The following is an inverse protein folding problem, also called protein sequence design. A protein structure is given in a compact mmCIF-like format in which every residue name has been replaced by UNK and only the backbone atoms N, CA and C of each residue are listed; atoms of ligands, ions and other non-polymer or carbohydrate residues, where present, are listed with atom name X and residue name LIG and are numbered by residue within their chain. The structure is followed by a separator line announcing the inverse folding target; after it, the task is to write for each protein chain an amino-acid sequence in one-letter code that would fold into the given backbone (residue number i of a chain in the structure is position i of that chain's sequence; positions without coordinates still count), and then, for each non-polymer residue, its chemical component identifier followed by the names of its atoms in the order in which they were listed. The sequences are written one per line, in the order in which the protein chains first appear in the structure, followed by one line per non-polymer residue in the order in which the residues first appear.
data_IF_517114335471
#
_entry.id   IF_517114335471
#
_cell.length_a   1.000
_cell.length_b   1.000
_cell.length_c   1.000
_cell.angle_alpha   90.00
_cell.angle_beta   90.00
_cell.angle_gamma   90.00
#
_symmetry.space_group_name_H-M   'P 1'
#
loop_
_entity.id
_entity.type
_entity.pdbx_description
1 polymer ?
#
# COMPACT_ATOMS: atom_id res chain seq x y z
N UNK A 1 54.86 -32.77 -21.88
CA UNK A 1 53.59 -32.90 -22.23
C UNK A 1 53.39 -32.59 -20.26
N UNK A 2 52.80 -31.47 -20.36
CA UNK A 2 52.84 -30.34 -19.48
C UNK A 2 50.81 -30.55 -18.86
N UNK A 3 50.43 -31.69 -18.01
CA UNK A 3 49.33 -31.62 -17.41
C UNK A 3 48.80 -30.52 -16.86
N UNK A 4 48.34 -29.32 -17.13
CA UNK A 4 47.18 -28.55 -16.18
C UNK A 4 46.35 -29.39 -15.19
N UNK A 5 46.40 -29.10 -13.96
CA UNK A 5 45.53 -29.24 -12.77
C UNK A 5 44.41 -28.24 -13.08
N UNK A 6 43.29 -28.28 -13.16
CA UNK A 6 42.04 -27.83 -12.95
C UNK A 6 41.70 -28.14 -11.62
N UNK A 7 41.93 -27.15 -10.96
CA UNK A 7 40.84 -26.81 -9.56
C UNK A 7 39.22 -26.55 -9.67
N UNK A 8 38.88 -27.30 -9.46
CA UNK A 8 37.18 -27.60 -9.07
C UNK A 8 37.21 -27.68 -7.28
N UNK A 9 36.48 -26.18 -7.41
CA UNK A 9 36.26 -25.24 -5.89
C UNK A 9 34.62 -26.06 -5.68
N UNK A 10 34.55 -27.35 -5.18
CA UNK A 10 32.92 -27.64 -4.57
C UNK A 10 33.11 -27.46 -3.02
N UNK A 11 32.21 -26.37 -2.73
CA UNK A 11 32.26 -25.76 -1.71
C UNK A 11 30.65 -27.07 -0.91
N UNK A 12 31.58 -28.02 0.35
CA UNK A 12 30.74 -28.44 1.06
C UNK A 12 30.43 -27.39 2.11
N UNK A 13 29.08 -27.22 2.00
CA UNK A 13 28.76 -26.62 3.35
C UNK A 13 27.85 -27.55 4.36
N UNK A 14 28.41 -27.97 5.53
CA UNK A 14 28.27 -28.60 6.02
C UNK A 14 26.43 -29.31 6.69
N UNK A 15 26.21 -30.20 6.64
CA UNK A 15 25.04 -30.41 7.48
C UNK A 15 25.29 -29.91 9.04
N UNK A 16 24.82 -28.91 9.93
CA UNK A 16 23.88 -28.62 11.05
C UNK A 16 22.66 -29.81 10.97
N UNK A 17 22.33 -30.56 11.52
CA UNK A 17 20.93 -31.10 11.87
C UNK A 17 19.98 -29.66 12.53
N UNK A 18 19.39 -28.91 12.29
CA UNK A 18 18.13 -28.69 12.91
C UNK A 18 16.64 -29.12 12.01
N UNK A 19 15.86 -29.58 12.56
CA UNK A 19 14.48 -29.86 12.49
C UNK A 19 13.61 -28.99 12.43
N UNK A 20 13.66 -28.51 11.37
CA UNK A 20 12.15 -27.58 10.77
C UNK A 20 12.28 -27.16 9.32
N UNK A 21 11.23 -28.08 8.54
CA UNK A 21 10.71 -28.07 7.04
C UNK A 21 9.97 -27.32 6.97
N UNK A 22 9.51 -26.20 6.37
CA UNK A 22 8.77 -25.29 6.71
C UNK A 22 9.42 -23.64 6.62
N UNK A 23 10.28 -22.86 6.38
CA UNK A 23 10.35 -21.55 6.31
C UNK A 23 9.18 -20.87 5.47
N UNK A 24 7.74 -20.66 6.55
CA UNK A 24 6.95 -19.77 5.73
C UNK A 24 7.57 -18.38 4.93
N UNK A 25 7.77 -18.20 4.01
CA UNK A 25 7.99 -16.87 3.16
C UNK A 25 6.78 -15.67 4.10
N UNK A 26 7.86 -14.49 4.12
CA UNK A 26 7.33 -13.44 4.43
C UNK A 26 5.82 -12.86 3.42
N UNK A 27 4.91 -12.12 3.99
CA UNK A 27 3.89 -11.28 3.00
C UNK A 27 4.55 -10.83 1.60
N UNK A 28 6.01 -9.69 2.41
CA UNK A 28 7.09 -9.13 2.11
C UNK A 28 7.24 -9.72 0.17
N UNK A 29 8.21 -10.49 0.84
CA UNK A 29 8.45 -12.20 0.01
C UNK A 29 7.99 -12.47 -0.92
N UNK A 30 6.49 -12.60 -0.54
CA UNK A 30 5.14 -13.17 -1.81
C UNK A 30 4.88 -12.29 -2.71
N UNK A 31 4.76 -10.94 -2.41
CA UNK A 31 4.29 -10.32 -2.95
C UNK A 31 5.27 -9.24 -4.14
N UNK A 32 6.38 -9.20 -3.48
CA UNK A 32 8.05 -8.94 -4.33
C UNK A 32 7.87 -10.12 -5.84
N UNK A 33 8.22 -11.44 -5.25
CA UNK A 33 8.27 -12.01 -5.91
C UNK A 33 7.13 -12.59 -6.82
N UNK A 34 5.49 -12.22 -6.43
CA UNK A 34 4.59 -12.89 -7.70
C UNK A 34 4.15 -11.98 -8.69
N UNK A 35 3.88 -10.28 -7.73
CA UNK A 35 3.67 -9.29 -8.37
C UNK A 35 4.37 -8.54 -8.39
N UNK A 36 5.55 -8.29 -8.28
CA UNK A 36 6.48 -7.29 -8.39
C UNK A 36 5.80 -6.13 -7.78
N UNK A 37 5.20 -5.74 -7.04
CA UNK A 37 4.99 -4.81 -5.94
C UNK A 37 5.27 -4.63 -4.62
N UNK A 38 5.35 -3.55 -4.38
CA UNK A 38 5.72 -3.54 -2.89
C UNK A 38 4.70 -3.24 -1.83
N UNK A 39 4.69 -3.71 -0.28
CA UNK A 39 4.11 -3.41 0.77
C UNK A 39 3.46 -2.65 0.88
N UNK A 40 2.44 -1.76 1.67
CA UNK A 40 2.31 -0.69 2.12
C UNK A 40 3.01 0.13 2.94
N UNK A 41 3.66 -0.18 3.78
CA UNK A 41 4.96 -0.16 4.42
C UNK A 41 6.27 0.55 3.37
N UNK A 42 6.44 -0.21 3.01
CA UNK A 42 7.94 -0.42 1.91
C UNK A 42 7.55 1.28 1.22
N UNK A 43 6.37 1.39 0.69
CA UNK A 43 5.92 2.54 -0.42
C UNK A 43 6.25 3.91 0.37
N UNK A 44 5.82 3.50 2.02
CA UNK A 44 5.92 4.96 2.89
C UNK A 44 7.40 5.37 3.44
N UNK A 45 8.06 4.27 3.47
CA UNK A 45 9.45 4.49 3.78
C UNK A 45 10.47 5.16 2.54
N UNK A 46 9.99 4.43 1.37
CA UNK A 46 10.90 4.81 0.30
C UNK A 46 10.28 6.81 0.10
N UNK A 47 9.03 6.80 -0.12
CA UNK A 47 8.19 7.96 0.04
C UNK A 47 9.18 8.89 1.65
N UNK A 48 8.64 8.47 2.25
CA UNK A 48 10.02 9.26 3.98
C UNK A 48 11.35 9.61 3.46
N UNK A 49 11.85 8.68 2.93
CA UNK A 49 13.21 9.02 2.14
C UNK A 49 13.74 9.31 0.60
N UNK A 50 13.04 9.68 0.31
CA UNK A 50 13.12 10.14 -1.19
C UNK A 50 13.42 12.03 -0.85
N UNK A 51 15.02 12.22 -1.48
CA UNK A 51 14.99 13.94 -1.52
C UNK A 51 14.52 14.72 -2.41
N UNK A 52 13.98 13.99 -2.93
CA UNK A 52 13.20 14.71 -4.40
C UNK A 52 11.47 14.58 -3.63
N UNK A 53 11.04 14.58 -2.72
CA UNK A 53 9.65 13.60 -2.44
C UNK A 53 9.10 15.48 -2.62
N UNK A 54 9.78 16.18 -1.54
CA UNK A 54 9.78 17.96 -1.59
C UNK A 54 9.55 18.78 -2.91
N UNK A 55 9.74 18.18 -4.10
CA UNK A 55 9.75 19.11 -5.35
C UNK A 55 8.29 19.21 -5.77
N UNK A 56 7.70 20.30 -6.40
CA UNK A 56 6.03 20.08 -6.33
C UNK A 56 5.55 19.27 -7.50
N UNK A 57 6.46 18.86 -8.35
CA UNK A 57 6.54 17.57 -9.51
C UNK A 57 6.45 16.20 -9.29
N UNK A 58 6.41 15.81 -7.75
CA UNK A 58 6.84 14.64 -7.59
C UNK A 58 5.34 13.70 -6.91
N UNK A 59 4.00 14.35 -6.74
CA UNK A 59 3.06 13.46 -6.47
C UNK A 59 3.33 12.18 -7.42
N UNK A 60 3.47 11.00 -6.88
CA UNK A 60 3.09 9.70 -7.54
C UNK A 60 2.10 9.02 -7.18
N UNK A 61 1.03 8.57 -8.09
CA UNK A 61 0.25 7.34 -7.88
C UNK A 61 0.98 5.94 -7.46
N UNK A 62 1.17 5.75 -6.21
CA UNK A 62 1.72 4.13 -6.08
C UNK A 62 0.47 3.31 -5.39
N UNK A 63 1.23 2.20 -5.84
CA UNK A 63 0.50 0.47 -5.90
C UNK A 63 1.20 -0.45 -4.64
N UNK A 64 0.54 -0.55 -3.88
CA UNK A 64 0.65 -1.35 -2.65
C UNK A 64 0.13 -2.74 -3.08
N UNK A 65 0.56 -4.23 -2.49
CA UNK A 65 -0.07 -4.68 -2.63
C UNK A 65 0.13 -5.40 -0.55
N UNK A 66 -0.70 -6.63 -0.15
CA UNK A 66 -0.54 -7.78 0.70
C UNK A 66 -1.43 -8.76 0.79
N UNK A 67 -1.05 -9.65 1.38
CA UNK A 67 -1.47 -11.30 1.26
C UNK A 67 -2.53 -11.02 2.66
N UNK A 68 -2.38 -10.01 3.69
CA UNK A 68 -3.05 -10.18 4.87
C UNK A 68 -2.16 -11.17 5.78
N UNK A 69 -3.00 -11.99 6.18
CA UNK A 69 -2.45 -13.22 7.14
C UNK A 69 -2.38 -14.63 6.36
N UNK A 70 -2.44 -14.27 5.28
CA UNK A 70 -2.59 -15.42 4.15
C UNK A 70 -0.91 -16.40 4.56
N UNK A 71 -0.55 -17.37 4.89
CA UNK A 71 0.76 -17.96 4.76
C UNK A 71 0.23 -19.48 4.03
N UNK A 72 1.37 -19.65 2.81
CA UNK A 72 1.23 -20.38 2.37
C UNK A 72 0.67 -21.91 2.11
N UNK A 73 0.26 -21.97 3.34
CA UNK A 73 -0.39 -23.49 3.63
C UNK A 73 -1.73 -22.81 3.39
N UNK A 74 -2.25 -21.75 3.85
CA UNK A 74 -3.50 -21.78 4.17
C UNK A 74 -4.33 -21.04 2.40
N UNK A 75 -3.30 -21.19 1.50
CA UNK A 75 -3.75 -21.54 0.08
C UNK A 75 -4.64 -22.81 -0.36
N UNK A 76 -3.67 -23.54 -0.13
CA UNK A 76 -3.78 -25.05 0.11
C UNK A 76 -5.69 -25.28 0.48
N UNK A 77 -5.98 -24.55 1.42
CA UNK A 77 -7.48 -24.57 2.11
C UNK A 77 -8.79 -24.21 1.48
N UNK A 78 -8.01 -23.26 0.49
CA UNK A 78 -8.75 -21.94 -0.20
C UNK A 78 -10.04 -22.73 -1.32
N UNK A 79 -11.34 -22.19 -0.96
CA UNK A 79 -12.00 -23.14 -2.58
C UNK A 79 -11.39 -22.58 -3.94
N UNK A 80 -11.77 -23.29 -4.80
CA UNK A 80 -11.59 -23.68 -6.50
C UNK A 80 -11.61 -22.15 -6.78
N UNK A 81 -13.08 -21.71 -6.74
CA UNK A 81 -13.57 -20.29 -7.28
C UNK A 81 -12.17 -19.26 -6.95
N UNK A 82 -11.96 -18.99 -5.74
CA UNK A 82 -11.17 -18.15 -5.07
C UNK A 82 -9.66 -18.37 -5.85
N UNK A 83 -8.97 -19.66 -5.77
CA UNK A 83 -8.10 -19.66 -6.35
C UNK A 83 -7.96 -19.54 -7.82
N UNK A 84 -9.50 -19.61 -8.78
CA UNK A 84 -9.31 -19.17 -10.30
C UNK A 84 -9.20 -17.62 -9.97
N UNK A 85 -10.13 -16.78 -8.98
CA UNK A 85 -10.07 -15.50 -8.89
C UNK A 85 -8.63 -14.90 -8.88
N UNK A 86 -8.11 -15.52 -8.00
CA UNK A 86 -6.66 -14.91 -7.69
C UNK A 86 -5.85 -15.11 -8.51
N UNK A 87 -5.69 -16.33 -9.19
CA UNK A 87 -4.48 -16.64 -10.11
C UNK A 87 -5.32 -15.68 -11.22
N UNK A 88 -6.32 -15.63 -11.70
CA UNK A 88 -6.68 -14.49 -12.96
C UNK A 88 -6.62 -13.20 -12.67
N UNK A 89 -6.59 -12.84 -11.40
CA UNK A 89 -6.74 -11.22 -10.88
C UNK A 89 -4.80 -10.75 -10.98
N UNK A 90 -4.00 -11.65 -10.76
CA UNK A 90 -2.60 -11.97 -10.30
C UNK A 90 -2.27 -11.18 -12.17
N UNK A 91 -2.68 -12.52 -12.78
CA UNK A 91 -2.50 -12.55 -14.28
C UNK A 91 -2.81 -11.17 -15.09
N UNK A 92 -4.24 -10.34 -15.14
CA UNK A 92 -4.27 -9.20 -15.02
C UNK A 92 -3.70 -8.35 -14.53
N UNK A 93 -3.68 -8.06 -13.25
CA UNK A 93 -2.34 -7.03 -12.64
C UNK A 93 -1.25 -6.64 -13.23
N UNK A 94 -0.44 -8.02 -13.74
CA UNK A 94 0.49 -7.67 -14.33
C UNK A 94 0.85 -6.91 -15.40
N UNK A 95 -0.79 -6.84 -16.43
CA UNK A 95 -0.45 -6.02 -17.98
C UNK A 95 -1.47 -4.42 -17.18
N UNK A 96 -1.57 -4.41 -15.95
CA UNK A 96 -2.29 -3.30 -15.37
C UNK A 96 -1.75 -2.25 -15.75
N UNK A 97 -2.03 -0.79 -16.48
CA UNK A 97 -1.82 0.55 -16.58
C UNK A 97 -2.34 1.75 -15.63
N UNK A 98 -2.21 1.88 -14.66
CA UNK A 98 -3.35 2.48 -14.08
C UNK A 98 -1.96 3.92 -13.58
N UNK A 99 -3.05 5.02 -13.39
CA UNK A 99 -2.37 6.33 -12.80
C UNK A 99 -2.56 7.55 -11.85
N UNK A 100 -3.84 6.80 -11.10
CA UNK A 100 -4.30 7.35 -10.12
C UNK A 100 -5.43 5.88 -9.17
N UNK A 101 -5.94 6.62 -8.22
CA UNK A 101 -7.21 5.82 -7.47
C UNK A 101 -8.66 5.45 -8.53
N UNK A 102 -8.48 6.42 -9.02
CA UNK A 102 -9.94 6.28 -9.81
C UNK A 102 -9.66 5.39 -11.12
N UNK A 103 -8.68 4.89 -11.92
CA UNK A 103 -8.14 4.58 -12.64
C UNK A 103 -7.71 2.76 -12.22
N UNK A 104 -7.84 2.49 -11.14
CA UNK A 104 -7.48 1.18 -10.45
C UNK A 104 -8.71 0.62 -9.60
N UNK A 105 -9.55 1.79 -9.82
CA UNK A 105 -11.09 0.70 -9.36
C UNK A 105 -11.89 0.76 -10.73
N UNK A 106 -11.34 1.77 -11.86
CA UNK A 106 -12.23 1.35 -12.97
C UNK A 106 -11.51 0.22 -13.91
N UNK A 107 -10.30 -0.35 -13.57
CA UNK A 107 -9.56 -1.58 -14.23
C UNK A 107 -10.20 -2.83 -13.74
N UNK A 108 -10.04 -2.99 -12.50
CA UNK A 108 -10.62 -3.91 -11.52
C UNK A 108 -12.05 -4.54 -11.69
N UNK A 109 -12.99 -3.26 -11.52
CA UNK A 109 -14.45 -3.81 -12.22
C UNK A 109 -14.35 -3.79 -13.74
N UNK A 110 -13.27 -4.15 -14.22
CA UNK A 110 -13.37 -5.07 -16.39
C UNK A 110 -12.73 -6.16 -15.39
N UNK A 111 -12.17 -6.67 -14.69
CA UNK A 111 -11.83 -7.78 -14.20
C UNK A 111 -12.69 -9.36 -14.43
N UNK A 112 -12.72 -9.94 -15.27
CA UNK A 112 -14.09 -10.41 -15.27
C UNK A 112 -13.80 -11.93 -14.41
N UNK A 113 -12.64 -12.14 -13.42
CA UNK A 113 -12.95 -13.13 -12.42
C UNK A 113 -13.60 -12.45 -11.18
N UNK A 114 -13.59 -11.13 -11.16
CA UNK A 114 -13.93 -10.40 -9.45
C UNK A 114 -15.73 -9.75 -10.17
N UNK A 115 -16.11 -9.89 -9.12
CA UNK A 115 -17.34 -9.44 -8.78
C UNK A 115 -18.00 -8.19 -7.80
N UNK A 116 -17.98 -7.38 -8.45
CA UNK A 116 -17.73 -5.96 -6.84
C UNK A 116 -19.02 -6.20 -5.98
N UNK A 117 -18.76 -6.11 -4.91
CA UNK A 117 -20.07 -6.30 -3.32
C UNK A 117 -20.23 -4.95 -3.24
N UNK A 118 -21.35 -4.80 -3.23
CA UNK A 118 -21.75 -3.57 -2.89
C UNK A 118 -21.85 -2.36 -3.57
N UNK A 119 -20.86 -1.08 -2.46
CA UNK A 119 -20.97 -0.21 -3.22
C UNK A 119 -19.73 0.48 -3.53
N UNK A 120 -19.18 1.09 -4.72
CA UNK A 120 -18.06 1.34 -5.21
C UNK A 120 -17.30 2.66 -4.60
N UNK A 121 -17.98 3.34 -4.41
CA UNK A 121 -17.14 5.00 -4.20
C UNK A 121 -18.14 5.56 -2.90
N UNK A 122 -18.00 4.83 -2.11
CA UNK A 122 -18.58 5.89 -0.61
C UNK A 122 -16.90 6.03 0.02
N UNK A 123 -16.70 7.04 -0.44
CA UNK A 123 -15.65 8.08 -0.08
C UNK A 123 -15.94 8.24 1.60
N UNK A 124 -14.93 8.27 2.35
CA UNK A 124 -14.66 9.41 3.42
C UNK A 124 -13.84 10.26 3.40
N UNK A 125 -14.21 11.34 3.08
CA UNK A 125 -13.57 12.47 3.25
C UNK A 125 -13.68 13.29 4.47
N UNK A 126 -12.25 13.60 5.22
CA UNK A 126 -12.43 14.57 6.65
C UNK A 126 -10.75 15.31 6.39
N UNK A 127 -11.22 16.26 7.01
CA UNK A 127 -9.54 17.17 7.56
C UNK A 127 -9.47 16.99 9.07
N UNK A 128 -8.14 17.22 8.98
CA UNK A 128 -7.04 17.44 10.88
C UNK A 128 -7.04 19.27 10.49
N UNK A 129 -7.12 20.30 11.50
CA UNK A 129 -6.91 20.97 11.47
C UNK A 129 -5.74 21.35 12.67
N UNK A 130 -4.68 21.44 12.52
CA UNK A 130 -3.54 21.62 13.89
C UNK A 130 -3.26 23.74 13.89
N UNK A 131 -4.07 24.42 14.40
CA UNK A 131 -3.66 25.53 14.49
C UNK A 131 -2.46 25.64 15.33
N UNK A 132 -1.19 26.87 14.71
CA UNK A 132 -0.38 26.72 15.33
C UNK A 132 0.28 28.36 15.38
N UNK A 133 1.12 28.45 16.48
CA UNK A 133 1.51 29.76 16.57
C UNK A 133 2.89 29.30 17.02
N UNK A 134 4.05 29.73 16.12
CA UNK A 134 5.27 29.79 16.23
C UNK A 134 6.02 30.69 15.85
N UNK A 135 7.14 30.62 16.15
CA UNK A 135 8.55 31.68 16.01
C UNK A 135 9.00 31.56 15.14
N UNK A 136 9.50 32.26 13.83
CA UNK A 136 10.03 31.22 12.99
C UNK A 136 11.64 30.98 13.30
N UNK A 137 11.74 29.40 13.63
CA UNK A 137 12.20 28.33 13.69
C UNK A 137 12.67 27.48 12.51
N UNK A 138 13.84 27.82 12.89
CA UNK A 138 14.44 26.94 11.43
C UNK A 138 14.84 25.49 11.80
N UNK A 139 14.18 25.08 12.95
CA UNK A 139 14.34 24.02 13.28
C UNK A 139 13.68 22.65 12.50
N UNK A 140 14.38 21.61 11.32
CA UNK A 140 13.81 21.14 10.63
C UNK A 140 12.86 20.10 11.37
N UNK A 141 12.78 19.74 12.68
CA UNK A 141 11.72 18.51 12.70
C UNK A 141 10.25 18.72 12.91
N UNK A 142 9.43 17.61 12.68
CA UNK A 142 8.15 18.39 12.60
C UNK A 142 7.57 17.93 14.07
N UNK A 143 7.11 17.98 14.46
CA UNK A 143 5.79 17.89 16.21
C UNK A 143 5.59 16.41 16.36
N UNK A 144 5.56 15.45 16.79
CA UNK A 144 5.06 14.56 17.27
C UNK A 144 4.11 14.59 17.54
N UNK A 145 3.49 15.59 18.50
CA UNK A 145 2.20 16.20 19.35
C UNK A 145 1.37 15.69 17.72
N UNK A 146 1.73 16.63 16.85
CA UNK A 146 0.77 16.74 15.45
C UNK A 146 0.49 15.10 14.61
N UNK A 147 1.59 14.13 14.63
CA UNK A 147 2.00 13.18 14.09
C UNK A 147 0.92 11.99 15.20
N UNK A 148 1.11 12.23 16.48
CA UNK A 148 0.26 11.61 17.22
C UNK A 148 -1.44 11.92 17.22
N UNK A 149 -1.77 13.19 16.85
CA UNK A 149 -2.84 13.65 16.99
C UNK A 149 -3.69 13.52 15.22
N UNK A 150 -2.76 13.16 13.87
CA UNK A 150 -2.92 12.50 12.83
C UNK A 150 -3.28 11.29 12.96
N UNK A 151 -3.18 10.21 13.77
CA UNK A 151 -2.66 8.68 13.87
C UNK A 151 -4.36 8.67 14.55
N UNK A 152 -4.50 9.11 15.57
CA UNK A 152 -5.87 9.31 15.95
C UNK A 152 -7.10 9.70 15.13
N UNK A 153 -6.83 10.65 14.47
CA UNK A 153 -7.74 11.14 13.21
C UNK A 153 -8.13 10.08 12.24
N UNK A 154 -6.87 9.58 11.92
CA UNK A 154 -7.05 8.78 10.63
C UNK A 154 -7.94 7.59 11.06
N UNK A 155 -7.38 6.86 12.15
CA UNK A 155 -8.62 6.03 12.97
C UNK A 155 -9.86 6.24 12.60
N UNK A 156 -9.80 7.43 12.82
CA UNK A 156 -11.94 8.03 13.65
C UNK A 156 -11.90 8.26 11.68
N UNK A 157 -11.51 8.01 10.92
CA UNK A 157 -11.85 8.97 9.60
C UNK A 157 -12.80 7.42 8.71
N UNK A 158 -11.55 5.96 9.36
CA UNK A 158 -11.71 5.24 8.66
C UNK A 158 -13.22 4.20 9.16
N UNK A 159 -13.26 4.37 10.68
CA UNK A 159 -14.16 4.03 11.50
C UNK A 159 -14.49 3.11 11.22
N UNK A 160 -13.50 1.57 10.86
CA UNK A 160 -13.84 0.15 11.13
C UNK A 160 -12.26 -0.19 11.47
N UNK A 161 -12.05 -0.96 12.40
CA UNK A 161 -10.95 -1.88 12.97
C UNK A 161 -10.36 -2.56 12.14
N UNK A 162 -11.42 -3.48 11.63
CA UNK A 162 -11.10 -4.58 10.44
C UNK A 162 -10.49 -4.30 8.94
N UNK A 163 -11.23 -3.37 9.02
CA UNK A 163 -10.40 -2.63 7.48
C UNK A 163 -9.10 -1.61 7.58
N UNK A 164 -9.02 -1.07 8.68
CA UNK A 164 -7.44 -0.58 9.69
C UNK A 164 -6.21 -1.65 8.90
N UNK A 165 -7.19 -3.05 10.09
CA UNK A 165 -6.02 -4.21 9.87
C UNK A 165 -5.68 -5.09 8.67
N UNK A 166 -6.84 -4.60 7.86
CA UNK A 166 -6.51 -5.15 6.35
C UNK A 166 -6.14 -4.39 5.50
N UNK A 167 -5.54 -3.56 6.12
CA UNK A 167 -4.93 -2.42 5.15
C UNK A 167 -3.64 -3.09 5.16
N UNK A 168 -3.08 -3.30 6.64
CA UNK A 168 -1.36 -3.74 6.99
C UNK A 168 -0.43 -2.59 6.56
N UNK A 169 -0.99 -1.33 7.03
CA UNK A 169 -0.35 -0.10 6.92
C UNK A 169 -0.24 0.11 8.84
N UNK A 170 1.55 0.45 8.42
CA UNK A 170 1.55 1.13 9.97
C UNK A 170 1.33 2.53 10.26
N UNK A 171 0.31 2.69 11.05
CA UNK A 171 -0.80 3.60 10.85
C UNK A 171 0.41 4.87 11.61
N UNK A 172 0.97 4.73 12.29
CA UNK A 172 2.18 5.64 13.43
C UNK A 172 3.37 5.78 12.07
N UNK A 173 3.57 5.15 11.18
CA UNK A 173 4.68 5.39 10.27
C UNK A 173 3.87 6.66 9.43
N UNK A 174 2.23 6.08 8.84
CA UNK A 174 1.57 7.32 8.19
C UNK A 174 1.44 8.52 8.75
N UNK A 175 1.10 8.30 9.63
CA UNK A 175 0.94 9.71 10.44
C UNK A 175 2.18 10.59 10.75
N UNK A 176 3.54 10.02 10.84
CA UNK A 176 4.24 11.14 11.27
C UNK A 176 4.91 11.32 9.69
N UNK A 177 4.95 10.74 8.85
CA UNK A 177 5.30 11.12 6.90
C UNK A 177 4.32 11.95 7.08
N UNK A 178 2.72 12.19 6.99
CA UNK A 178 1.74 12.72 7.09
C UNK A 178 1.95 13.88 7.40
N UNK A 179 2.62 14.14 8.71
CA UNK A 179 3.14 15.60 9.52
C UNK A 179 4.11 16.25 9.08
N UNK A 180 4.99 15.44 8.45
CA UNK A 180 5.95 16.13 7.60
C UNK A 180 5.37 17.13 6.67
N UNK A 181 4.08 16.94 6.38
CA UNK A 181 3.33 18.04 5.48
C UNK A 181 3.45 19.02 5.73
N UNK A 182 3.86 19.86 7.03
CA UNK A 182 3.85 20.91 7.62
C UNK A 182 5.20 21.45 7.25
N UNK A 183 6.26 21.08 6.85
CA UNK A 183 7.44 21.49 6.11
C UNK A 183 7.38 22.56 4.71
N UNK A 184 5.91 22.37 4.59
CA UNK A 184 5.56 23.36 3.13
C UNK A 184 5.79 25.00 3.52
N UNK A 185 6.21 25.12 2.91
CA UNK A 185 6.95 26.63 3.42
C UNK A 185 6.00 27.80 2.78
N UNK A 186 6.23 28.65 3.84
CA UNK A 186 5.52 30.18 3.49
C UNK A 186 6.99 30.86 3.12
N UNK A 187 6.32 32.12 2.23
CA UNK A 187 7.38 32.52 1.76
C UNK A 187 8.54 33.29 2.62
N UNK A 188 9.90 33.65 1.43
CA UNK A 188 10.99 34.49 2.44
C UNK A 188 9.99 36.03 3.01
N UNK A 189 8.80 36.41 3.02
CA UNK A 189 8.23 37.79 3.36
C UNK A 189 8.00 38.46 4.85
N UNK A 190 8.55 39.28 5.35
CA UNK A 190 8.38 39.69 6.72
C UNK A 190 7.20 40.14 7.19
N UNK A 191 6.03 40.26 5.87
CA UNK A 191 4.47 40.47 6.10
C UNK A 191 4.00 39.83 5.05
N UNK A 192 3.18 38.85 5.29
CA UNK A 192 2.25 37.86 3.93
C UNK A 192 1.68 36.94 4.55
N UNK A 193 0.50 37.15 4.19
CA UNK A 193 -0.71 35.73 3.77
C UNK A 193 -0.50 34.36 2.46
N UNK A 194 -0.25 33.55 2.96
CA UNK A 194 0.07 32.28 2.29
C UNK A 194 -0.28 31.09 2.37
N UNK A 195 -1.28 30.65 1.58
CA UNK A 195 -2.27 29.48 1.91
C UNK A 195 -1.76 28.69 0.72
N UNK A 196 -1.50 27.09 1.09
CA UNK A 196 -0.71 25.90 0.40
C UNK A 196 -1.27 25.15 0.47
N UNK A 197 -1.51 24.35 -0.46
CA UNK A 197 -1.79 22.35 -1.10
C UNK A 197 -1.19 21.40 -1.42
N UNK A 198 -0.84 20.40 -1.24
CA UNK A 198 0.16 20.05 -1.37
C UNK A 198 -0.42 18.41 -1.31
N UNK A 199 -0.48 17.55 -2.54
CA UNK A 199 -0.45 16.36 -2.35
C UNK A 199 0.94 15.57 -1.46
N UNK A 200 0.48 14.58 -0.55
CA UNK A 200 1.80 14.11 0.23
C UNK A 200 1.79 12.87 -0.64
N UNK A 201 0.30 11.88 -0.75
CA UNK A 201 0.59 10.41 -1.08
C UNK A 201 -1.18 10.18 -2.06
N UNK A 202 -1.04 9.26 -2.91
CA UNK A 202 -2.10 8.72 -3.76
C UNK A 202 -2.00 7.45 -4.18
N UNK A 203 -2.06 6.59 -2.47
CA UNK A 203 -1.61 4.95 -2.92
C UNK A 203 -3.12 4.25 -2.75
N UNK A 204 -3.02 2.81 -3.56
CA UNK A 204 -3.71 2.03 -3.57
C UNK A 204 -3.10 0.82 -3.19
N UNK A 205 -3.93 0.11 -2.04
CA UNK A 205 -3.47 -1.16 -2.03
C UNK A 205 -4.40 -2.48 -2.25
N UNK A 206 -3.53 -3.54 -2.70
CA UNK A 206 -4.31 -4.33 -3.31
C UNK A 206 -4.33 -5.98 -2.16
N UNK A 207 -4.88 -5.78 -1.69
CA UNK A 207 -5.29 -6.85 -0.81
C UNK A 207 -6.34 -8.05 -1.08
N UNK A 208 -5.13 -9.14 -0.95
CA UNK A 208 -5.55 -10.36 -1.85
C UNK A 208 -6.38 -11.78 -0.84
N UNK A 209 -7.22 -12.58 -1.22
CA UNK A 209 -7.56 -13.56 -0.68
C UNK A 209 -6.83 -14.06 0.65
N UNK A 210 -7.73 -14.46 1.74
CA UNK A 210 -7.50 -15.03 2.73
C UNK A 210 -8.27 -16.02 3.03
N UNK A 211 -7.58 -17.10 4.19
CA UNK A 211 -8.90 -17.69 4.78
C UNK A 211 -9.55 -17.09 5.31
N UNK A 212 -9.56 -16.54 6.43
CA UNK A 212 -10.16 -15.51 7.57
C UNK A 212 -10.92 -14.42 6.51
N UNK A 213 -10.60 -13.69 5.10
CA UNK A 213 -11.33 -12.89 4.34
C UNK A 213 -11.16 -13.18 2.88
N UNK A 214 -12.37 -13.99 2.91
CA UNK A 214 -12.41 -14.32 0.79
C UNK A 214 -12.44 -13.20 0.25
N UNK A 215 -12.02 -12.34 0.08
CA UNK A 215 -12.60 -11.29 -0.36
C UNK A 215 -11.07 -10.37 -1.13
N UNK A 216 -11.12 -10.31 -2.25
CA UNK A 216 -10.32 -9.21 -2.84
C UNK A 216 -10.56 -7.58 -2.29
N UNK A 217 -9.86 -7.06 -1.95
CA UNK A 217 -10.18 -5.31 -1.60
C UNK A 217 -9.39 -4.95 -1.92
N UNK A 218 -9.80 -3.38 -2.66
CA UNK A 218 -9.00 -2.26 -2.77
C UNK A 218 -9.24 -1.52 -1.59
N UNK A 219 -8.01 -0.89 -0.98
CA UNK A 219 -8.05 0.77 -0.20
C UNK A 219 -7.43 1.48 -0.84
N UNK A 220 -8.28 3.24 -1.07
CA UNK A 220 -7.44 4.48 -1.61
C UNK A 220 -7.13 5.15 -0.39
N UNK A 221 -5.95 6.02 -0.36
CA UNK A 221 -5.56 6.38 0.61
C UNK A 221 -5.08 7.77 0.09
N UNK A 222 -5.89 8.83 -0.40
CA UNK A 222 -5.00 9.99 -0.68
C UNK A 222 -4.67 10.99 0.33
N UNK A 223 -3.98 11.36 0.43
CA UNK A 223 -3.21 12.59 1.95
C UNK A 223 -2.74 13.57 0.85
N UNK A 224 -3.59 14.95 1.20
CA UNK A 224 -2.98 16.11 0.67
C UNK A 224 -2.94 16.93 2.26
N UNK A 225 -1.80 17.69 2.66
CA UNK A 225 -1.53 18.25 3.15
C UNK A 225 -1.63 19.56 3.00
N UNK A 226 -1.98 20.70 3.90
CA UNK A 226 -1.92 22.24 3.82
C UNK A 226 -1.73 22.69 4.84
N UNK A 227 -1.17 23.91 4.23
CA UNK A 227 -1.11 25.41 5.47
C UNK A 227 -1.64 26.53 5.36
N UNK A 228 -2.18 27.35 6.02
CA UNK A 228 -2.28 28.43 5.83
C UNK A 228 -1.07 29.35 6.89
N UNK A 229 -0.52 30.36 6.49
CA UNK A 229 -0.10 31.04 7.49
C UNK A 229 0.38 32.56 6.89
N UNK A 230 -0.19 33.20 8.11
CA UNK A 230 -0.21 34.59 8.73
C UNK A 230 1.44 35.19 9.14
N UNK A 231 1.97 35.78 8.82
CA UNK A 231 3.60 36.14 9.31
C UNK A 231 3.85 37.38 9.16
N UNK A 232 4.16 37.96 10.87
CA UNK A 232 3.89 39.22 11.17
C UNK A 232 5.63 38.96 11.94
N UNK A 233 6.83 39.79 10.81
CA UNK A 233 8.41 39.90 11.64
C UNK A 233 8.36 38.62 11.81
N UNK A 234 8.97 38.35 13.30
CA UNK A 234 9.17 36.79 13.13
C UNK A 234 8.24 35.89 13.94
N UNK A 235 6.97 36.15 14.36
CA UNK A 235 6.22 35.41 14.01
C UNK A 235 5.36 35.56 13.27
N UNK A 236 4.56 33.50 13.28
CA UNK A 236 3.70 32.91 12.22
C UNK A 236 2.45 32.51 13.31
N UNK A 237 1.34 33.30 12.88
CA UNK A 237 0.46 32.64 13.54
C UNK A 237 -0.30 31.84 11.77
N UNK A 238 -0.60 30.91 12.24
CA UNK A 238 -1.24 29.71 11.13
C UNK A 238 -2.03 28.62 11.53
N UNK A 239 -2.49 27.75 10.60
CA UNK A 239 -2.75 26.13 10.48
C UNK A 239 -2.15 25.21 9.77
N UNK A 240 -1.79 24.23 9.95
CA UNK A 240 -0.94 23.26 9.39
C UNK A 240 -2.22 22.18 9.76
N UNK A 241 -2.56 21.23 8.30
CA UNK A 241 -3.49 20.20 8.33
C UNK A 241 -3.42 19.37 7.53
N UNK A 242 -3.85 18.19 7.29
CA UNK A 242 -3.81 17.00 6.64
C UNK A 242 -5.60 16.54 6.33
N UNK A 243 -5.72 16.49 4.61
CA UNK A 243 -6.69 16.16 4.41
C UNK A 243 -6.63 15.10 3.54
N UNK A 244 -7.51 13.98 4.31
CA UNK A 244 -7.90 12.34 4.01
C UNK A 244 -8.98 12.17 2.73
N UNK A 245 -8.49 11.15 1.74
CA UNK A 245 -9.70 10.73 1.12
C UNK A 245 -9.72 9.30 1.31
N UNK A 246 -10.34 8.67 2.06
CA UNK A 246 -10.28 7.41 1.91
C UNK A 246 -11.93 6.59 1.33
N UNK A 247 -11.25 5.50 0.31
CA UNK A 247 -12.05 4.52 -0.02
C UNK A 247 -11.79 3.16 -0.18
N UNK A 248 -12.49 2.39 0.12
CA UNK A 248 -12.33 1.16 -0.28
C UNK A 248 -13.68 0.02 -1.07
N UNK A 249 -13.13 -1.06 -2.14
CA UNK A 249 -14.11 -1.68 -2.89
C UNK A 249 -13.71 -3.21 -2.46
N UNK A 250 -14.70 -3.81 -2.37
CA UNK A 250 -14.77 -5.38 -1.84
C UNK A 250 -15.15 -5.88 -3.49
N UNK A 251 -14.62 -7.31 -3.59
CA UNK A 251 -14.71 -8.41 -4.57
C UNK A 251 -14.85 -9.63 -4.11
N UNK A 252 -15.90 -10.53 -4.66
CA UNK A 252 -15.95 -11.66 -4.63
C UNK A 252 -15.47 -12.55 -5.57
N UNK A 253 -15.35 -13.72 -5.78
CA UNK A 253 -15.35 -14.57 -7.22
C UNK A 253 -16.44 -14.18 -7.71
N UNK A 254 -16.27 -14.12 -8.85
CA UNK A 254 -17.74 -14.25 -10.21
C UNK A 254 -18.24 -15.31 -10.80
N UNK A 255 -18.41 -16.47 -9.92
CA UNK A 255 -19.05 -17.68 -10.01
C UNK A 255 -19.74 -18.03 -11.41
N UNK A 256 -20.39 -16.71 -11.72
CA UNK A 256 -20.47 -17.24 -13.31
C UNK A 256 -19.96 -17.12 -13.96
N UNK A 257 -19.15 -16.14 -14.23
CA UNK A 257 -17.93 -16.57 -15.20
C UNK A 257 -17.09 -17.44 -14.92
N UNK A 258 -16.63 -17.53 -13.90
CA UNK A 258 -15.57 -18.96 -13.83
C UNK A 258 -16.07 -19.95 -14.00
N UNK A 259 -17.91 -20.36 -13.62
CA UNK A 259 -18.25 -21.15 -13.84
C UNK A 259 -18.18 -22.00 -15.60
N UNK A 260 -18.59 -20.57 -16.22
CA UNK A 260 -18.00 -20.87 -17.84
C UNK A 260 -16.87 -20.71 -18.31
N UNK A 261 -15.72 -20.64 -17.76
CA UNK A 261 -14.73 -20.98 -18.44
C UNK A 261 -14.12 -22.31 -18.81
N UNK A 262 -13.41 -22.73 -19.23
CA UNK A 262 -12.98 -23.67 -20.39
C UNK A 262 -12.38 -24.59 -18.92
N UNK A 263 -12.88 -25.91 -19.41
CA UNK A 263 -12.02 -26.75 -17.61
C UNK A 263 -10.02 -26.39 -17.85
N UNK A 264 -9.73 -26.76 -19.23
CA UNK A 264 -8.71 -26.40 -19.59
C UNK A 264 -7.77 -25.14 -18.93
N UNK A 265 -8.45 -23.93 -18.92
CA UNK A 265 -8.36 -22.90 -18.57
C UNK A 265 -8.12 -22.92 -16.83
N UNK A 266 -9.40 -23.25 -16.17
CA UNK A 266 -9.27 -24.07 -15.03
C UNK A 266 -8.14 -24.39 -14.07
N UNK A 267 -8.01 -25.49 -14.70
CA UNK A 267 -6.72 -26.45 -14.09
C UNK A 267 -5.42 -26.11 -15.00
N UNK A 268 -5.34 -25.11 -15.69
CA UNK A 268 -4.13 -24.34 -15.99
C UNK A 268 -3.65 -22.84 -14.45
N UNK A 269 -5.16 -22.34 -14.71
CA UNK A 269 -4.83 -21.30 -13.44
C UNK A 269 -4.91 -21.79 -11.90
N UNK A 270 -5.36 -23.40 -11.94
CA UNK A 270 -5.24 -23.56 -10.60
C UNK A 270 -3.93 -24.46 -10.36
N UNK A 271 -3.38 -24.85 -10.97
CA UNK A 271 -2.10 -25.30 -11.23
C UNK A 271 -1.04 -23.96 -11.10
N UNK A 272 -0.95 -23.64 -11.67
CA UNK A 272 -0.48 -21.82 -11.54
C UNK A 272 -0.32 -21.10 -10.37
N UNK A 273 -1.52 -20.90 -9.61
CA UNK A 273 -1.37 -20.65 -8.20
C UNK A 273 -0.53 -21.73 -7.22
N UNK A 274 -1.16 -23.10 -7.64
CA UNK A 274 -0.33 -24.02 -6.83
C UNK A 274 1.23 -23.90 -7.03
N UNK A 275 1.83 -23.61 -8.17
CA UNK A 275 3.37 -23.44 -8.66
C UNK A 275 3.80 -22.04 -7.76
N UNK A 276 2.81 -20.84 -7.58
CA UNK A 276 3.38 -19.56 -6.97
C UNK A 276 3.73 -20.25 -5.64
N UNK A 277 2.63 -21.17 -5.01
CA UNK A 277 2.86 -20.81 -3.53
C UNK A 277 3.67 -22.48 -3.53
N UNK A 278 4.80 -23.07 -3.85
CA UNK A 278 4.84 -24.09 -3.61
C UNK A 278 4.41 -25.37 -2.82
N UNK A 279 3.25 -25.56 -3.75
CA UNK A 279 2.20 -26.50 -2.92
C UNK A 279 2.17 -27.87 -4.17
N UNK A 280 3.19 -28.47 -3.88
CA UNK A 280 3.52 -29.57 -4.33
C UNK A 280 2.97 -30.47 -3.64
#
# INVERSE_FOLDING_TARGET
MTTRIVILLVFVIALTENTAKGVSKTDEEVVNEVLHLRTPNEIIDELENDPTFWDERNVRFELAATFGKLQFESLKMIDENLKVMVAGTIKEIKHMNVTNWKSILDYLDKIPYLEMMGERRNFSEDYIIVPKTEMLDFNDDFDHGTAFMIEIWFERLVRNYYILHEMNINITKLANFAAKGEKITASNALIGLDKKHRALMDLAILRFPDIMNPFFMVFTVQLIAYRESLRIIIIEHGSCGVLCRFNYARYKPNDEYIKNLREETKETLIRDINLLFDME
#
